data_IF_663724246080
#
_entry.id   IF_663724246080
#
_cell.length_a   1.000
_cell.length_b   1.000
_cell.length_c   1.000
_cell.angle_alpha   90.00
_cell.angle_beta   90.00
_cell.angle_gamma   90.00
#
_symmetry.space_group_name_H-M   'P 1'
#
loop_
_entity.id
_entity.type
_entity.pdbx_description
1 polymer ?
#
# COMPACT_ATOMS: atom_id res chain seq x y z
N UNK A 1 3.30 11.58 -7.95
CA UNK A 1 4.32 10.91 -7.39
C UNK A 1 4.30 9.41 -6.72
N UNK A 2 5.19 9.15 -6.85
CA UNK A 2 5.07 7.40 -5.99
C UNK A 2 5.60 7.50 -4.97
N UNK A 3 4.78 7.14 -3.99
CA UNK A 3 5.44 6.91 -2.92
C UNK A 3 5.71 5.46 -2.55
N UNK A 4 7.33 5.42 -2.04
CA UNK A 4 7.82 3.94 -1.93
C UNK A 4 8.31 3.83 -0.57
N UNK A 5 8.22 4.54 0.09
CA UNK A 5 8.67 3.89 1.81
C UNK A 5 8.28 3.13 2.19
N UNK A 6 9.28 2.38 3.03
CA UNK A 6 9.10 1.18 3.50
C UNK A 6 7.15 0.87 4.34
N UNK A 7 6.90 -0.34 4.06
CA UNK A 7 5.55 -0.60 4.71
C UNK A 7 6.14 -0.91 6.37
N UNK A 8 6.01 0.08 6.94
CA UNK A 8 6.38 0.24 8.52
C UNK A 8 5.63 1.44 8.65
N UNK A 9 4.61 1.53 10.12
CA UNK A 9 4.04 2.51 10.74
C UNK A 9 4.58 3.57 10.49
N UNK A 10 6.00 4.18 10.80
CA UNK A 10 6.28 5.42 9.93
C UNK A 10 6.49 5.74 8.63
N UNK A 11 6.69 4.80 8.04
CA UNK A 11 7.03 5.09 6.42
C UNK A 11 5.42 5.05 6.11
N UNK A 12 4.34 4.38 6.62
CA UNK A 12 2.62 4.41 5.76
C UNK A 12 2.75 6.21 6.70
N UNK A 13 2.74 6.45 7.96
CA UNK A 13 3.00 8.26 8.35
C UNK A 13 3.37 9.23 7.37
N UNK A 14 5.00 8.81 6.90
CA UNK A 14 5.66 9.45 5.93
C UNK A 14 4.95 9.93 4.91
N UNK A 15 4.55 8.64 4.10
CA UNK A 15 4.04 8.83 2.97
C UNK A 15 2.41 9.78 3.15
N UNK A 16 1.87 9.06 3.84
CA UNK A 16 0.61 10.13 4.24
C UNK A 16 1.21 11.55 4.01
N UNK A 17 1.56 12.31 5.04
CA UNK A 17 2.02 13.38 5.26
C UNK A 17 2.56 14.14 3.69
N UNK A 18 3.72 13.40 2.76
CA UNK A 18 3.93 13.57 1.61
C UNK A 18 2.59 13.78 0.76
N UNK A 19 1.77 13.04 0.74
CA UNK A 19 0.56 12.50 0.00
C UNK A 19 -0.59 13.90 0.32
N UNK A 20 -0.22 14.55 1.27
CA UNK A 20 -1.04 15.97 2.03
C UNK A 20 -0.67 16.92 1.40
N UNK A 21 0.98 16.96 1.33
CA UNK A 21 1.84 17.78 0.56
C UNK A 21 1.47 17.89 -1.51
N UNK A 22 1.72 16.98 -1.55
CA UNK A 22 1.43 16.79 -3.11
C UNK A 22 -0.23 17.04 -3.57
N UNK A 23 -0.94 17.03 -2.45
CA UNK A 23 -2.36 17.15 -2.65
C UNK A 23 -2.52 18.85 -2.61
N UNK A 24 -2.10 19.43 -2.12
CA UNK A 24 -1.85 21.13 -1.79
C UNK A 24 -1.04 21.99 -3.50
N UNK A 25 -0.07 21.22 -4.20
CA UNK A 25 0.82 21.72 -5.00
C UNK A 25 0.09 20.62 -6.13
N UNK A 26 -1.13 20.03 -5.98
CA UNK A 26 -2.06 19.65 -7.16
C UNK A 26 -1.35 18.70 -8.01
N UNK A 27 -0.58 17.62 -7.20
CA UNK A 27 0.41 16.77 -8.01
C UNK A 27 -0.18 15.60 -7.79
N UNK A 28 -0.74 14.46 -8.42
CA UNK A 28 -1.31 13.50 -8.17
C UNK A 28 0.07 12.29 -7.71
N UNK A 29 -0.49 11.84 -6.11
CA UNK A 29 0.44 10.96 -5.57
C UNK A 29 -0.45 9.91 -5.54
N UNK A 30 0.06 8.80 -5.64
CA UNK A 30 0.04 7.18 -5.60
C UNK A 30 0.70 6.09 -4.43
N UNK A 31 0.76 5.16 -4.02
CA UNK A 31 1.04 4.44 -2.51
C UNK A 31 1.86 2.95 -3.76
N UNK A 32 2.48 2.54 -3.36
CA UNK A 32 3.09 1.63 -4.07
C UNK A 32 2.02 0.12 -3.21
N UNK A 33 1.54 -0.75 -3.96
CA UNK A 33 0.62 -1.68 -3.09
C UNK A 33 1.48 -2.58 -2.26
N UNK A 34 0.71 -3.14 -1.13
CA UNK A 34 0.71 -4.04 0.21
C UNK A 34 0.06 -4.81 -0.35
N UNK A 35 0.47 -6.34 -0.09
CA UNK A 35 -0.01 -7.47 0.56
C UNK A 35 1.05 -8.51 0.21
N UNK A 36 0.34 -9.95 -0.16
CA UNK A 36 0.83 -11.07 -0.29
C UNK A 36 1.84 -10.84 -1.55
N UNK A 37 3.11 -11.52 -1.29
CA UNK A 37 3.95 -11.64 -2.93
C UNK A 37 3.73 -12.38 -3.70
N UNK A 38 3.77 -12.33 -4.73
CA UNK A 38 3.82 -13.68 -5.98
C UNK A 38 4.80 -14.68 -5.50
N UNK A 39 4.13 -15.69 -5.42
CA UNK A 39 4.71 -17.15 -5.55
C UNK A 39 4.70 -17.56 -3.87
N UNK A 40 4.12 -16.78 -3.10
CA UNK A 40 3.86 -16.91 -1.41
C UNK A 40 2.45 -17.88 -1.31
N UNK A 41 2.72 -18.94 -0.79
CA UNK A 41 1.79 -19.79 -0.23
C UNK A 41 0.96 -18.81 1.25
N UNK A 42 -0.25 -18.89 1.21
CA UNK A 42 -0.87 -18.32 1.91
C UNK A 42 -0.87 -18.69 3.32
N UNK A 43 0.09 -20.21 3.98
CA UNK A 43 -0.49 -20.22 5.13
C UNK A 43 0.84 -19.79 5.39
N UNK A 44 2.18 -19.44 4.41
CA UNK A 44 3.17 -18.90 5.11
C UNK A 44 3.13 -16.84 5.23
N UNK A 45 2.03 -16.99 4.93
CA UNK A 45 1.36 -15.12 5.01
C UNK A 45 1.34 -14.69 6.51
N UNK A 46 2.29 -13.77 6.71
CA UNK A 46 1.69 -13.26 8.08
C UNK A 46 0.14 -12.55 8.19
N UNK A 47 -0.57 -12.52 9.30
CA UNK A 47 -1.86 -11.76 9.40
C UNK A 47 -1.91 -10.35 9.34
N UNK A 48 -1.21 -9.81 8.95
CA UNK A 48 -0.78 -8.42 9.09
C UNK A 48 -0.84 -7.85 7.48
N UNK A 49 -0.11 -8.99 6.51
CA UNK A 49 -0.28 -9.43 4.89
C UNK A 49 -1.21 -9.72 4.57
N UNK A 50 -2.48 -10.34 5.47
CA UNK A 50 -3.14 -11.33 4.89
C UNK A 50 -4.62 -10.18 4.90
N UNK A 51 -4.47 -9.52 6.07
CA UNK A 51 -5.67 -8.15 6.43
C UNK A 51 -5.16 -7.31 5.27
N UNK A 52 -4.17 -6.88 5.16
CA UNK A 52 -3.46 -5.49 3.93
C UNK A 52 -4.30 -6.36 2.38
N UNK A 53 -3.72 -7.18 2.13
CA UNK A 53 -4.50 -7.67 0.85
C UNK A 53 -5.86 -7.81 0.16
N UNK A 54 -6.23 -8.11 1.35
CA UNK A 54 -8.00 -8.53 2.01
C UNK A 54 -8.87 -6.93 1.89
N UNK A 55 -7.76 -5.76 2.28
CA UNK A 55 -8.96 -4.47 2.69
C UNK A 55 -8.57 -3.93 0.95
N UNK A 56 -7.38 -4.50 0.30
CA UNK A 56 -6.66 -3.63 -1.07
C UNK A 56 -7.11 -4.52 -1.96
N UNK A 57 -8.37 -5.45 -2.02
CA UNK A 57 -8.90 -6.18 -3.01
C UNK A 57 -9.12 -5.73 -3.95
N UNK A 58 -9.05 -6.26 -5.47
CA UNK A 58 -9.47 -5.04 -6.25
C UNK A 58 -10.85 -6.41 -6.75
N UNK A 59 -11.75 -6.45 -7.44
CA UNK A 59 -13.01 -6.89 -7.80
C UNK A 59 -12.54 -7.13 -8.97
N UNK A 60 -12.35 -8.57 -9.23
CA UNK A 60 -12.19 -8.56 -11.04
C UNK A 60 -13.53 -8.59 -11.79
N UNK A 61 -14.17 -7.87 -12.78
CA UNK A 61 -15.38 -7.32 -13.59
C UNK A 61 -14.96 -8.04 -15.12
N UNK A 62 -16.02 -8.72 -15.65
CA UNK A 62 -15.78 -9.15 -16.74
C UNK A 62 -16.56 -8.40 -18.00
#
# INVERSE_FOLDING_TARGET
MILATNPTVEGEATANYIAELCAQYGVDASRIAHGVPVGGELEMVDGTTLSHSLAGRHKITF
#
